data_IF_839693799859
#
_entry.id   IF_839693799859
#
_cell.length_a   1.000
_cell.length_b   1.000
_cell.length_c   1.000
_cell.angle_alpha   90.00
_cell.angle_beta   90.00
_cell.angle_gamma   90.00
#
_symmetry.space_group_name_H-M   'P 1'
#
loop_
_entity.id
_entity.type
_entity.pdbx_description
1 polymer ?
#
# COMPACT_ATOMS: atom_id res chain seq x y z
N UNK A 1 10.07 43.18 26.31
CA UNK A 1 9.19 42.85 24.94
C UNK A 1 8.62 44.05 24.37
N UNK A 2 8.46 44.68 23.36
CA UNK A 2 7.30 45.62 22.41
C UNK A 2 6.33 44.85 22.13
N UNK A 3 5.36 45.21 22.59
CA UNK A 3 4.58 44.74 21.47
C UNK A 3 4.08 44.46 19.90
N UNK A 4 4.32 43.84 19.52
CA UNK A 4 4.30 43.68 18.03
C UNK A 4 3.21 44.49 17.51
N UNK A 5 3.93 45.26 16.41
CA UNK A 5 2.91 45.91 15.58
C UNK A 5 1.24 45.51 15.08
N UNK A 6 0.42 45.53 14.86
CA UNK A 6 -0.49 44.85 14.60
C UNK A 6 -0.62 44.59 13.10
N UNK A 7 -0.12 45.12 12.37
CA UNK A 7 0.08 45.09 11.31
C UNK A 7 1.45 43.38 10.75
N UNK A 8 2.39 43.48 11.54
CA UNK A 8 3.16 42.51 11.41
C UNK A 8 2.55 41.12 12.32
N UNK A 9 1.65 40.96 12.75
CA UNK A 9 1.06 40.32 13.23
C UNK A 9 -0.56 39.59 12.16
N UNK A 10 -0.61 40.75 11.69
CA UNK A 10 -1.72 39.89 10.26
C UNK A 10 -1.10 39.41 9.71
N UNK A 11 0.21 39.95 9.32
CA UNK A 11 1.32 39.24 7.73
C UNK A 11 1.25 38.13 8.14
N UNK A 12 2.18 38.01 9.70
CA UNK A 12 2.25 36.86 10.19
C UNK A 12 1.54 35.91 10.49
N UNK A 13 -0.01 36.18 10.53
CA UNK A 13 -0.98 35.07 10.46
C UNK A 13 -1.68 34.57 9.46
N UNK A 14 -1.73 35.61 9.03
CA UNK A 14 -1.77 35.44 7.20
C UNK A 14 -0.74 34.17 6.17
N UNK A 15 0.88 34.55 6.87
CA UNK A 15 2.17 33.56 6.26
C UNK A 15 1.50 32.12 6.97
N UNK A 16 0.99 31.99 8.06
CA UNK A 16 1.01 31.03 8.89
C UNK A 16 0.08 30.71 8.08
N UNK A 17 -0.97 30.68 7.72
CA UNK A 17 -2.64 30.32 7.64
C UNK A 17 -2.10 29.78 6.31
N UNK A 18 -1.46 30.48 4.75
CA UNK A 18 -1.40 30.02 4.13
C UNK A 18 -0.13 28.70 4.21
N UNK A 19 1.03 28.40 4.84
CA UNK A 19 2.22 27.46 5.44
C UNK A 19 1.19 26.24 5.96
N UNK A 20 0.20 26.75 6.63
CA UNK A 20 -0.81 25.42 7.19
C UNK A 20 -1.45 24.84 6.03
N UNK A 21 -2.18 25.58 5.48
CA UNK A 21 -2.70 24.86 4.43
C UNK A 21 -1.67 24.22 3.46
N UNK A 22 -0.60 24.80 2.99
CA UNK A 22 -0.34 24.24 2.08
C UNK A 22 0.51 23.03 2.87
N UNK A 23 0.95 22.78 4.26
CA UNK A 23 1.34 21.50 4.74
C UNK A 23 -0.06 20.24 4.73
N UNK A 24 -1.43 21.21 5.17
CA UNK A 24 -2.14 20.13 5.22
C UNK A 24 -2.61 19.49 3.83
N UNK A 25 -2.23 20.53 2.67
CA UNK A 25 -2.44 20.08 0.94
C UNK A 25 -1.09 18.89 0.80
N UNK A 26 0.21 18.98 1.16
CA UNK A 26 1.47 17.82 1.14
C UNK A 26 0.84 16.80 1.53
N UNK A 27 0.24 16.93 2.64
CA UNK A 27 0.12 16.03 3.94
C UNK A 27 -1.44 15.19 2.95
N UNK A 28 -2.52 15.72 2.41
CA UNK A 28 -3.18 14.71 1.16
C UNK A 28 -2.58 13.92 0.28
N UNK A 29 -1.51 15.10 -0.20
CA UNK A 29 -1.37 14.21 -1.13
C UNK A 29 -0.58 13.30 -0.92
N UNK A 30 0.44 13.10 -0.04
CA UNK A 30 1.28 12.04 0.46
C UNK A 30 0.57 10.86 0.84
N UNK A 31 -0.62 11.14 1.40
CA UNK A 31 -1.50 9.74 2.24
C UNK A 31 -2.36 9.36 0.60
N UNK A 32 -2.81 10.33 -0.46
CA UNK A 32 -3.16 9.48 -1.33
C UNK A 32 -1.73 8.41 -2.08
N UNK A 33 -0.55 9.30 -2.40
CA UNK A 33 0.55 8.30 -3.09
C UNK A 33 0.49 6.99 -2.39
N UNK A 34 0.83 7.34 -1.27
CA UNK A 34 1.18 5.93 0.13
C UNK A 34 -0.17 4.95 -0.47
N UNK A 35 -1.29 5.12 -0.54
CA UNK A 35 -2.61 4.35 -0.88
C UNK A 35 -2.34 3.88 -2.40
N UNK A 36 -1.88 4.45 -3.39
CA UNK A 36 -1.87 4.10 -4.64
C UNK A 36 -0.72 3.12 -4.59
N UNK A 37 0.37 3.43 -4.19
CA UNK A 37 1.68 2.48 -3.68
C UNK A 37 0.79 1.24 -3.28
N UNK A 38 0.42 1.28 -1.90
CA UNK A 38 0.20 0.18 -1.09
C UNK A 38 -1.08 -0.70 -2.15
N UNK A 39 -1.99 -0.30 -2.76
CA UNK A 39 -2.53 -1.12 -3.66
C UNK A 39 -1.94 -1.55 -4.97
N UNK A 40 -1.06 -0.70 -5.46
CA UNK A 40 -0.25 -1.61 -6.13
C UNK A 40 0.17 -2.83 -5.58
N UNK A 41 0.95 -2.45 -4.71
CA UNK A 41 1.91 -3.64 -3.93
C UNK A 41 0.85 -4.95 -3.96
N UNK A 42 -0.52 -4.63 -3.37
CA UNK A 42 -1.55 -5.53 -2.91
C UNK A 42 -1.61 -5.84 -4.19
N UNK A 43 -2.26 -5.94 -5.49
CA UNK A 43 -2.69 -6.55 -6.69
C UNK A 43 -1.63 -7.37 -7.31
N UNK A 44 -0.32 -6.60 -6.95
CA UNK A 44 0.87 -7.67 -7.56
C UNK A 44 1.01 -8.70 -6.53
N UNK A 45 1.02 -9.04 -5.12
CA UNK A 45 0.98 -10.19 -4.81
C UNK A 45 -0.38 -11.09 -4.88
N UNK A 46 -1.10 -10.42 -5.12
CA UNK A 46 -2.49 -11.13 -5.40
C UNK A 46 -2.47 -11.96 -6.95
N UNK A 47 -1.95 -10.79 -7.87
CA UNK A 47 -1.56 -11.96 -9.45
C UNK A 47 -0.65 -13.04 -9.33
N UNK A 48 0.73 -12.52 -8.53
CA UNK A 48 1.08 -13.52 -8.16
C UNK A 48 0.71 -14.96 -7.41
N UNK A 49 0.40 -14.77 -6.50
CA UNK A 49 -0.46 -16.30 -5.96
C UNK A 49 -1.97 -16.77 -6.88
N UNK A 50 -2.52 -15.90 -7.29
CA UNK A 50 -3.32 -16.76 -8.97
C UNK A 50 -2.37 -17.47 -9.72
N UNK A 51 -1.32 -17.01 -10.14
CA UNK A 51 -0.40 -17.68 -11.33
C UNK A 51 0.17 -18.65 -10.63
N UNK A 52 0.75 -18.82 -9.15
CA UNK A 52 1.33 -19.71 -8.77
C UNK A 52 0.13 -20.61 -8.48
N UNK A 53 -1.01 -20.64 -7.94
CA UNK A 53 -2.21 -21.53 -7.89
C UNK A 53 -2.17 -22.16 -9.14
N UNK A 54 -2.61 -21.63 -10.43
CA UNK A 54 -2.82 -22.28 -11.67
C UNK A 54 -1.76 -22.61 -12.27
N UNK A 55 -0.31 -22.44 -11.91
CA UNK A 55 0.18 -23.70 -12.03
C UNK A 55 1.02 -24.52 -11.49
N UNK A 56 0.48 -24.79 -9.98
CA UNK A 56 0.00 -25.60 -9.31
C UNK A 56 -0.94 -26.52 -9.95
N UNK A 57 -2.38 -26.51 -10.53
CA UNK A 57 -2.90 -27.24 -11.01
C UNK A 57 -2.72 -27.58 -12.37
N UNK A 58 -1.88 -27.23 -13.20
CA UNK A 58 -1.18 -27.25 -14.38
C UNK A 58 -0.69 -28.93 -14.26
N UNK A 59 0.53 -28.46 -13.26
CA UNK A 59 1.96 -29.61 -12.98
C UNK A 59 1.05 -30.43 -12.35
N UNK A 60 0.07 -30.66 -11.26
CA UNK A 60 -0.62 -31.76 -10.81
C UNK A 60 -1.31 -32.56 -12.30
N UNK A 61 -2.06 -31.70 -13.11
CA UNK A 61 -2.84 -32.19 -14.40
C UNK A 61 -1.67 -33.06 -15.24
N UNK A 62 -0.74 -32.48 -15.24
CA UNK A 62 0.45 -33.72 -15.84
C UNK A 62 1.15 -34.38 -15.15
N UNK A 63 0.87 -34.40 -13.67
CA UNK A 63 1.39 -36.06 -12.86
C UNK A 63 2.74 -35.36 -12.20
N UNK A 64 3.15 -34.50 -12.34
CA UNK A 64 4.34 -33.56 -11.98
C UNK A 64 3.66 -33.36 -10.61
N UNK A 65 4.15 -34.10 -9.59
CA UNK A 65 3.83 -33.52 -7.93
C UNK A 65 4.94 -33.04 -7.59
N UNK A 66 5.86 -32.86 -7.70
CA UNK A 66 7.49 -32.11 -7.43
C UNK A 66 6.99 -30.49 -7.64
N UNK A 67 6.89 -30.38 -9.15
CA UNK A 67 6.78 -29.13 -9.69
C UNK A 67 5.40 -28.71 -8.94
N UNK A 68 4.04 -29.55 -8.73
CA UNK A 68 3.27 -28.67 -8.34
C UNK A 68 3.35 -28.34 -6.17
N UNK A 69 4.07 -29.23 -6.53
CA UNK A 69 4.18 -29.14 -4.59
C UNK A 69 4.91 -27.39 -4.64
N UNK A 70 6.31 -27.41 -5.57
CA UNK A 70 6.97 -25.69 -5.70
C UNK A 70 6.02 -24.78 -5.53
N UNK A 71 4.76 -24.37 -6.51
CA UNK A 71 4.21 -23.65 -6.31
C UNK A 71 3.24 -23.68 -5.54
N UNK A 72 2.55 -24.36 -4.27
CA UNK A 72 1.88 -25.03 -3.67
C UNK A 72 2.96 -23.85 -2.56
N UNK A 73 4.27 -23.81 -1.93
CA UNK A 73 4.96 -23.41 -1.30
C UNK A 73 4.96 -21.92 -1.88
N UNK A 74 5.45 -21.61 -3.05
CA UNK A 74 5.14 -20.11 -3.22
C UNK A 74 3.70 -19.50 -3.30
N UNK A 75 2.24 -20.01 -3.86
CA UNK A 75 1.50 -19.45 -3.16
C UNK A 75 1.36 -19.60 -1.90
N UNK A 76 1.56 -20.35 -0.80
CA UNK A 76 1.59 -20.28 0.77
C UNK A 76 2.27 -18.76 0.89
N UNK A 77 3.41 -18.96 -0.04
CA UNK A 77 4.51 -17.48 0.88
C UNK A 77 3.46 -16.54 0.14
N UNK A 78 2.97 -16.17 -0.72
CA UNK A 78 2.37 -15.04 -1.73
C UNK A 78 1.06 -14.74 -0.52
N UNK A 79 0.26 -15.47 -0.41
CA UNK A 79 -0.88 -15.78 0.75
C UNK A 79 -0.28 -15.07 1.94
N UNK A 80 0.68 -15.66 2.52
CA UNK A 80 1.02 -15.40 4.15
C UNK A 80 1.45 -13.21 3.79
N UNK A 81 2.31 -13.26 2.64
CA UNK A 81 2.20 -11.18 2.57
C UNK A 81 1.21 -10.66 2.37
N UNK A 82 -0.12 -11.49 1.81
CA UNK A 82 -1.67 -10.85 1.40
C UNK A 82 -1.88 -10.75 3.19
N UNK A 83 -1.73 -11.64 3.67
CA UNK A 83 -2.57 -11.98 5.20
C UNK A 83 -1.86 -10.35 6.18
N UNK A 84 -0.53 -10.71 6.36
CA UNK A 84 0.45 -10.04 6.69
C UNK A 84 -0.13 -8.66 6.72
N UNK A 85 0.69 -8.57 5.25
CA UNK A 85 0.57 -7.04 5.36
C UNK A 85 -0.19 -6.06 4.87
N UNK A 86 -1.18 -6.79 4.26
CA UNK A 86 -2.54 -6.09 3.54
C UNK A 86 -4.00 -6.62 4.08
N UNK A 87 -4.15 -7.70 5.38
CA UNK A 87 -5.04 -7.91 6.11
C UNK A 87 -5.92 -8.88 4.90
N UNK A 88 -5.61 -9.29 3.97
CA UNK A 88 -6.46 -10.17 2.87
C UNK A 88 -6.46 -11.54 3.23
N UNK A 89 -7.83 -11.57 4.01
CA UNK A 89 -8.14 -13.33 4.49
C UNK A 89 -9.08 -13.66 3.20
N UNK A 90 -9.34 -15.23 3.92
CA UNK A 90 -10.71 -16.25 2.49
C UNK A 90 -11.37 -15.71 2.96
N UNK A 91 -11.97 -14.44 3.73
CA UNK A 91 -13.72 -14.31 4.40
C UNK A 91 -14.03 -13.42 3.05
N UNK A 92 -14.66 -14.15 2.49
CA UNK A 92 -15.91 -13.94 1.85
C UNK A 92 -17.25 -13.69 2.75
#
# INVERSE_FOLDING_TARGET
MDPMAPEDKDMRDTLSDIVNRKIDSNRRYIDEVLQKVLEHHKRYYFEKFLDEVHRMELEEKVGNLQGAFQHKVMADTYKGILEKAFGVTDSA
#
